data_IF_533497109877
#
_entry.id   IF_533497109877
#
_cell.length_a   1.000
_cell.length_b   1.000
_cell.length_c   1.000
_cell.angle_alpha   90.00
_cell.angle_beta   90.00
_cell.angle_gamma   90.00
#
_symmetry.space_group_name_H-M   'P 1'
#
loop_
_entity.id
_entity.type
_entity.pdbx_description
1 polymer ?
#
# COMPACT_ATOMS: atom_id res chain seq x y z
N UNK A 1 -44.21 13.54 -19.81
CA UNK A 1 -43.04 13.65 -18.94
C UNK A 1 -42.26 13.47 -19.24
N UNK A 2 -40.82 14.03 -19.69
CA UNK A 2 -39.80 13.42 -19.81
C UNK A 2 -39.17 13.97 -18.55
N UNK A 3 -38.44 13.01 -18.08
CA UNK A 3 -37.23 12.10 -16.98
C UNK A 3 -36.39 11.82 -17.82
N UNK A 4 -34.80 12.39 -17.10
CA UNK A 4 -33.48 12.43 -17.38
C UNK A 4 -32.39 11.29 -16.54
N UNK A 5 -32.02 10.55 -16.57
CA UNK A 5 -31.30 9.48 -15.67
C UNK A 5 -30.28 10.12 -16.40
N UNK A 6 -29.16 11.08 -15.10
CA UNK A 6 -27.60 11.10 -15.34
C UNK A 6 -26.59 9.75 -15.04
N UNK A 7 -25.87 9.10 -16.06
CA UNK A 7 -24.82 8.26 -16.18
C UNK A 7 -23.79 8.13 -16.06
N UNK A 8 -22.91 7.61 -15.07
CA UNK A 8 -21.56 7.72 -16.26
C UNK A 8 -21.44 6.96 -16.97
N UNK A 9 -20.27 7.13 -18.33
CA UNK A 9 -20.17 5.71 -19.51
C UNK A 9 -20.06 4.24 -18.71
N UNK A 10 -19.27 4.22 -17.80
CA UNK A 10 -19.46 2.60 -16.70
C UNK A 10 -20.85 2.08 -16.67
N UNK A 11 -21.22 3.10 -15.75
CA UNK A 11 -22.73 2.53 -15.79
C UNK A 11 -24.11 2.53 -17.08
N UNK A 12 -23.46 2.89 -17.89
CA UNK A 12 -24.13 2.62 -19.20
C UNK A 12 -23.40 1.59 -19.92
N UNK A 13 -22.21 1.30 -20.07
CA UNK A 13 -21.54 -0.44 -20.47
C UNK A 13 -22.04 -1.48 -19.43
N UNK A 14 -22.38 -0.88 -18.63
CA UNK A 14 -22.97 -2.12 -17.33
C UNK A 14 -24.48 -2.39 -17.70
N UNK A 15 -25.10 -1.55 -18.20
CA UNK A 15 -26.58 -1.79 -18.49
C UNK A 15 -25.98 -2.53 -19.83
N UNK A 16 -25.52 -2.36 -20.88
CA UNK A 16 -25.75 -3.17 -21.97
C UNK A 16 -25.37 -4.84 -21.40
N UNK A 17 -24.66 -5.02 -20.43
CA UNK A 17 -23.95 -6.26 -20.10
C UNK A 17 -25.20 -6.77 -19.01
N UNK A 18 -26.01 -5.98 -18.51
CA UNK A 18 -27.57 -6.70 -17.59
C UNK A 18 -28.54 -7.32 -18.62
N UNK A 19 -28.72 -6.08 -20.15
CA UNK A 19 -29.64 -6.73 -20.86
C UNK A 19 -29.85 -7.88 -21.32
N UNK A 20 -27.65 -7.95 -21.80
CA UNK A 20 -27.82 -9.45 -22.54
C UNK A 20 -28.19 -10.94 -21.43
N UNK A 21 -27.36 -10.63 -20.29
CA UNK A 21 -27.97 -11.33 -18.67
C UNK A 21 -29.69 -11.18 -18.40
N UNK A 22 -30.33 -10.64 -18.98
CA UNK A 22 -31.81 -10.72 -18.63
C UNK A 22 -32.37 -11.05 -19.57
N UNK A 23 -31.95 -11.02 -20.74
CA UNK A 23 -32.54 -11.77 -22.05
C UNK A 23 -31.80 -13.22 -22.76
N UNK A 24 -31.11 -13.51 -21.17
CA UNK A 24 -30.54 -14.85 -20.84
C UNK A 24 -29.56 -15.42 -21.68
N UNK A 25 -28.79 -14.08 -22.83
CA UNK A 25 -27.59 -14.30 -23.74
C UNK A 25 -26.34 -14.80 -22.83
N UNK A 26 -25.94 -14.04 -21.69
CA UNK A 26 -25.22 -14.46 -21.12
C UNK A 26 -25.49 -14.90 -19.70
N UNK A 27 -24.58 -15.97 -19.12
CA UNK A 27 -24.46 -16.23 -17.34
C UNK A 27 -24.30 -15.22 -16.20
N UNK A 28 -24.87 -15.24 -15.55
CA UNK A 28 -23.90 -14.39 -13.79
C UNK A 28 -22.94 -14.08 -14.34
N UNK A 29 -21.85 -15.61 -14.17
CA UNK A 29 -20.46 -15.74 -13.79
C UNK A 29 -19.86 -14.79 -14.95
N UNK A 30 -20.40 -15.34 -16.34
CA UNK A 30 -19.63 -14.69 -17.89
C UNK A 30 -19.84 -12.76 -17.64
N UNK A 31 -21.24 -12.30 -17.02
CA UNK A 31 -21.53 -11.28 -16.70
C UNK A 31 -20.25 -10.24 -16.11
N UNK A 32 -20.51 -11.13 -14.75
CA UNK A 32 -19.57 -10.81 -13.81
C UNK A 32 -17.93 -10.57 -13.86
N UNK A 33 -17.78 -11.71 -14.71
CA UNK A 33 -16.11 -11.06 -15.44
C UNK A 33 -16.00 -10.15 -16.27
N UNK A 34 -17.03 -10.00 -17.46
CA UNK A 34 -16.97 -9.00 -18.61
C UNK A 34 -16.52 -7.16 -17.78
N UNK A 35 -17.45 -6.99 -16.90
CA UNK A 35 -17.75 -6.30 -15.97
C UNK A 35 -15.87 -6.31 -14.65
N UNK A 36 -15.51 -7.45 -14.80
CA UNK A 36 -14.58 -6.99 -13.43
C UNK A 36 -14.77 -7.01 -12.39
N UNK A 37 -16.11 -7.76 -11.61
CA UNK A 37 -16.59 -7.66 -10.24
C UNK A 37 -16.72 -8.92 -10.23
N UNK A 38 -17.31 -9.11 -8.47
CA UNK A 38 -17.64 -10.36 -8.26
C UNK A 38 -19.16 -10.48 -8.52
N UNK A 39 -19.41 -12.19 -8.83
CA UNK A 39 -20.38 -12.58 -9.14
C UNK A 39 -21.74 -12.43 -7.87
N UNK A 40 -21.07 -11.77 -6.82
CA UNK A 40 -22.02 -11.41 -5.56
C UNK A 40 -22.16 -10.05 -5.96
N UNK A 41 -21.63 -9.16 -6.71
CA UNK A 41 -22.00 -7.90 -6.66
C UNK A 41 -22.78 -7.82 -8.10
N UNK A 42 -22.87 -8.73 -8.99
CA UNK A 42 -23.54 -8.23 -10.47
C UNK A 42 -24.82 -9.11 -9.86
N UNK A 43 -24.91 -10.03 -8.88
CA UNK A 43 -26.20 -10.34 -8.54
C UNK A 43 -27.12 -9.51 -7.88
N UNK A 44 -26.43 -8.45 -7.09
CA UNK A 44 -26.82 -7.48 -6.48
C UNK A 44 -27.49 -6.44 -7.35
N UNK A 45 -26.35 -6.08 -8.21
CA UNK A 45 -26.49 -4.69 -9.29
C UNK A 45 -28.33 -5.61 -10.39
N UNK A 46 -28.42 -6.50 -10.95
CA UNK A 46 -29.28 -7.54 -10.99
C UNK A 46 -30.74 -7.77 -10.48
N UNK A 47 -30.24 -7.79 -9.25
CA UNK A 47 -31.50 -7.55 -7.99
C UNK A 47 -32.28 -5.95 -8.65
N UNK A 48 -31.18 -5.22 -8.32
CA UNK A 48 -31.63 -3.46 -7.76
C UNK A 48 -31.94 -3.26 -9.19
N UNK A 49 -31.50 -3.51 -10.85
CA UNK A 49 -32.03 -3.26 -11.42
C UNK A 49 -33.36 -4.05 -11.72
N UNK A 50 -33.75 -4.99 -11.24
CA UNK A 50 -35.21 -5.30 -11.92
C UNK A 50 -35.87 -4.80 -10.91
N UNK A 51 -35.69 -4.42 -9.89
CA UNK A 51 -36.46 -3.28 -8.76
C UNK A 51 -37.04 -1.92 -9.05
N UNK A 52 -35.86 -1.18 -9.49
CA UNK A 52 -35.76 0.73 -9.91
C UNK A 52 -35.26 0.58 -11.54
N UNK A 53 -35.37 -0.58 -12.29
CA UNK A 53 -34.86 -0.15 -13.86
C UNK A 53 -33.30 0.32 -13.27
N UNK A 54 -33.32 1.63 -14.45
CA UNK A 54 -32.08 1.89 -15.17
C UNK A 54 -31.63 2.97 -13.92
N UNK A 55 -32.57 3.34 -12.85
CA UNK A 55 -32.05 4.21 -11.67
C UNK A 55 -31.40 3.24 -10.84
N UNK A 56 -31.36 1.76 -10.69
CA UNK A 56 -30.92 1.17 -9.59
C UNK A 56 -29.29 0.47 -9.91
N UNK A 57 -28.89 0.88 -11.54
CA UNK A 57 -27.58 1.34 -12.08
C UNK A 57 -26.93 2.20 -11.11
N UNK A 58 -27.22 3.12 -11.63
CA UNK A 58 -26.91 4.56 -10.89
C UNK A 58 -26.36 4.33 -9.57
N UNK A 59 -25.29 4.96 -9.31
CA UNK A 59 -24.33 4.58 -7.72
C UNK A 59 -25.68 5.43 -6.76
N UNK A 60 -26.20 5.04 -5.91
CA UNK A 60 -26.82 5.44 -4.68
C UNK A 60 -26.58 6.66 -3.78
N UNK A 61 -24.82 6.97 -4.40
CA UNK A 61 -24.13 7.66 -3.17
C UNK A 61 -24.12 9.02 -4.02
N UNK A 62 -24.49 9.06 -5.52
CA UNK A 62 -24.57 10.30 -6.15
C UNK A 62 -25.46 11.01 -5.16
N UNK A 63 -25.27 12.44 -5.03
CA UNK A 63 -25.75 13.72 -4.36
C UNK A 63 -25.62 13.41 -2.75
N UNK A 64 -25.47 12.16 -2.32
CA UNK A 64 -25.42 12.18 -0.69
C UNK A 64 -23.72 12.55 -0.34
N UNK A 65 -23.99 13.46 0.62
CA UNK A 65 -22.92 13.45 1.76
C UNK A 65 -22.30 12.24 2.15
N UNK A 66 -20.94 11.93 2.61
CA UNK A 66 -20.17 11.32 3.15
C UNK A 66 -20.88 10.75 4.27
N UNK A 67 -20.98 9.87 4.38
CA UNK A 67 -21.51 8.87 5.78
C UNK A 67 -20.78 9.49 7.41
N UNK A 68 -19.25 9.95 7.02
CA UNK A 68 -18.94 9.96 7.97
C UNK A 68 -18.15 11.60 7.99
N UNK A 69 -19.25 12.58 6.87
CA UNK A 69 -19.23 13.87 7.08
C UNK A 69 -19.79 14.61 8.72
N UNK A 70 -19.45 15.33 8.97
CA UNK A 70 -19.96 16.13 10.20
C UNK A 70 -21.54 17.29 9.92
N UNK A 71 -22.10 16.77 10.89
CA UNK A 71 -23.31 17.52 10.89
C UNK A 71 -22.94 18.55 10.81
N UNK A 72 -23.89 19.64 9.52
CA UNK A 72 -23.16 20.89 9.17
C UNK A 72 -23.46 22.04 10.72
N UNK A 73 -24.67 21.53 11.51
CA UNK A 73 -24.98 22.05 12.65
C UNK A 73 -23.35 22.15 13.54
N UNK A 74 -22.87 20.99 13.55
CA UNK A 74 -21.77 20.87 14.55
C UNK A 74 -21.09 21.88 13.70
N UNK A 75 -20.37 21.57 12.87
CA UNK A 75 -19.31 21.97 11.72
C UNK A 75 -19.27 24.20 11.90
N UNK A 76 -20.64 24.09 11.80
CA UNK A 76 -21.10 25.75 11.91
C UNK A 76 -20.30 26.67 13.39
N UNK A 77 -20.98 25.55 14.44
CA UNK A 77 -20.01 25.70 16.28
C UNK A 77 -18.98 25.76 16.06
N UNK A 78 -18.00 25.18 15.79
CA UNK A 78 -16.69 24.83 15.11
C UNK A 78 -15.93 26.04 14.66
N UNK A 79 -16.68 26.48 13.49
CA UNK A 79 -16.19 27.65 12.75
C UNK A 79 -16.25 28.84 13.04
N UNK A 80 -17.60 28.88 14.00
CA UNK A 80 -17.97 30.26 15.28
C UNK A 80 -16.64 29.93 16.01
N UNK A 81 -16.51 29.28 16.39
CA UNK A 81 -15.61 29.12 17.77
C UNK A 81 -14.03 29.50 17.06
N UNK A 82 -13.42 29.05 15.83
CA UNK A 82 -12.33 29.32 14.95
C UNK A 82 -12.46 30.45 14.59
N UNK A 83 -13.52 31.74 14.33
CA UNK A 83 -13.77 32.55 13.90
C UNK A 83 -13.56 33.92 15.10
N UNK A 84 -13.59 33.16 16.21
CA UNK A 84 -13.58 34.41 17.28
C UNK A 84 -11.91 35.02 18.29
N UNK A 85 -12.10 36.34 18.07
CA UNK A 85 -10.56 36.95 17.86
C UNK A 85 -9.76 36.71 18.97
N UNK A 86 -10.33 36.15 20.14
CA UNK A 86 -9.65 35.64 21.33
C UNK A 86 -8.77 34.28 21.09
N UNK A 87 -9.23 33.65 20.00
CA UNK A 87 -8.28 32.72 19.65
C UNK A 87 -7.98 32.39 18.10
N UNK A 88 -7.44 33.98 18.41
CA UNK A 88 -6.52 34.42 16.78
C UNK A 88 -4.89 33.65 17.57
N UNK A 89 -4.17 33.38 16.11
CA UNK A 89 -2.59 32.74 16.44
C UNK A 89 -2.56 31.08 17.35
N UNK A 90 -3.63 30.79 17.34
CA UNK A 90 -3.96 29.23 18.33
C UNK A 90 -3.21 28.09 17.53
N UNK A 91 -2.73 27.30 17.78
CA UNK A 91 -2.53 26.12 17.09
C UNK A 91 -3.61 24.93 17.09
N UNK A 92 -3.21 24.20 16.14
CA UNK A 92 -5.10 23.32 16.04
C UNK A 92 -4.86 22.53 16.99
N UNK A 93 -3.40 22.19 18.09
CA UNK A 93 -4.28 21.12 19.04
C UNK A 93 -4.59 22.07 20.22
N UNK A 94 -3.92 23.30 20.75
CA UNK A 94 -4.17 23.74 21.57
C UNK A 94 -6.09 24.58 21.46
N UNK A 95 -6.39 24.75 20.42
CA UNK A 95 -7.54 24.92 19.42
C UNK A 95 -9.09 24.29 19.98
N UNK A 96 -8.02 22.77 19.89
CA UNK A 96 -8.74 21.87 20.52
C UNK A 96 -9.26 21.41 21.81
N UNK A 97 -8.15 21.69 22.59
CA UNK A 97 -8.34 21.53 23.97
C UNK A 97 -9.09 22.87 24.15
N UNK A 98 -9.25 23.95 23.71
CA UNK A 98 -9.93 24.70 24.10
C UNK A 98 -11.57 24.76 23.75
N UNK A 99 -11.73 23.98 22.69
CA UNK A 99 -12.82 23.62 22.18
C UNK A 99 -13.48 22.39 22.57
N UNK A 100 -12.66 21.43 23.35
CA UNK A 100 -13.13 20.86 24.46
C UNK A 100 -13.86 21.59 25.37
N UNK A 101 -13.03 22.16 26.46
CA UNK A 101 -13.10 22.86 27.61
C UNK A 101 -14.37 23.69 27.72
N UNK A 102 -14.82 24.39 26.36
CA UNK A 102 -15.33 26.23 26.37
C UNK A 102 -16.86 25.30 26.11
N UNK A 103 -16.88 24.85 24.86
CA UNK A 103 -18.12 24.17 23.69
C UNK A 103 -18.21 22.64 24.30
N UNK A 104 -17.63 21.87 25.29
CA UNK A 104 -17.78 20.28 24.90
C UNK A 104 -17.67 19.85 23.85
N UNK A 105 -16.97 20.35 22.40
CA UNK A 105 -16.85 19.24 21.60
C UNK A 105 -15.53 18.69 21.46
N UNK A 106 -15.83 17.58 21.52
CA UNK A 106 -14.72 16.36 20.97
C UNK A 106 -14.66 16.14 19.49
N UNK A 107 -13.58 16.77 19.21
CA UNK A 107 -13.13 16.06 17.61
C UNK A 107 -11.51 15.83 17.75
N UNK A 108 -11.43 14.94 16.51
CA UNK A 108 -9.49 14.43 16.72
C UNK A 108 -9.13 15.61 16.25
N UNK A 109 -7.89 15.91 16.84
CA UNK A 109 -7.06 16.99 16.10
C UNK A 109 -7.05 17.47 14.69
N UNK A 110 -6.49 16.18 13.93
CA UNK A 110 -6.38 16.51 12.37
C UNK A 110 -7.71 16.55 12.16
N UNK A 111 -9.17 16.44 12.28
CA UNK A 111 -10.35 17.13 11.81
C UNK A 111 -10.45 18.39 11.60
N UNK A 112 -10.02 19.06 13.67
CA UNK A 112 -9.77 20.58 13.28
C UNK A 112 -9.20 20.69 12.72
N UNK A 113 -7.68 20.93 12.60
CA UNK A 113 -6.84 21.22 11.68
C UNK A 113 -7.23 21.27 10.43
N UNK A 114 -7.98 20.17 9.40
CA UNK A 114 -8.84 20.64 8.13
C UNK A 114 -9.49 21.36 8.28
N UNK A 115 -10.54 21.90 8.94
CA UNK A 115 -11.31 22.62 9.40
C UNK A 115 -10.53 24.22 9.06
N UNK A 116 -9.89 24.21 10.08
CA UNK A 116 -8.85 25.51 9.84
C UNK A 116 -8.29 25.85 8.61
N UNK A 117 -8.21 24.61 8.01
CA UNK A 117 -7.07 24.93 6.81
C UNK A 117 -8.30 25.37 5.32
N UNK A 118 -9.25 24.92 5.55
CA UNK A 118 -10.49 25.51 4.94
C UNK A 118 -10.79 26.83 5.31
N UNK A 119 -11.14 27.73 6.57
CA UNK A 119 -10.94 28.85 6.86
C UNK A 119 -10.10 29.70 6.99
N UNK A 120 -8.76 29.06 6.08
CA UNK A 120 -7.32 29.84 6.30
C UNK A 120 -7.02 30.41 7.37
N UNK A 121 -6.79 29.78 8.42
CA UNK A 121 -6.29 30.20 9.87
C UNK A 121 -5.42 29.27 9.91
N UNK A 122 -4.63 28.16 9.30
CA UNK A 122 -3.69 27.75 9.31
C UNK A 122 -3.14 27.14 7.90
N UNK A 123 -1.71 27.30 7.86
CA UNK A 123 -1.08 27.24 6.94
C UNK A 123 -0.63 25.91 7.11
N UNK A 124 -0.94 24.81 6.05
CA UNK A 124 -0.65 23.87 6.11
C UNK A 124 0.99 23.81 5.82
N UNK A 125 1.87 22.98 6.55
CA UNK A 125 3.62 22.73 6.34
C UNK A 125 3.48 21.74 4.97
N UNK A 126 4.11 22.38 3.96
CA UNK A 126 4.26 21.26 2.95
C UNK A 126 5.68 20.12 4.07
N UNK A 127 5.60 18.89 3.57
CA UNK A 127 6.75 17.80 3.77
C UNK A 127 7.60 18.35 2.38
N UNK A 128 8.80 18.67 3.47
CA UNK A 128 10.07 19.18 2.35
C UNK A 128 10.38 17.73 1.71
N UNK A 129 10.66 17.51 0.22
CA UNK A 129 11.24 16.66 -0.04
C UNK A 129 12.59 16.14 0.41
N UNK A 130 13.00 15.14 0.89
CA UNK A 130 14.21 15.16 0.96
C UNK A 130 14.77 14.62 -0.16
N UNK A 131 15.98 16.35 -0.11
CA UNK A 131 16.73 16.60 -1.25
C UNK A 131 17.66 15.36 -1.68
N UNK A 132 17.54 14.82 -2.54
CA UNK A 132 18.33 13.91 -3.17
C UNK A 132 19.64 13.93 -2.78
N UNK A 133 20.43 15.36 -2.38
CA UNK A 133 21.34 15.75 -2.12
C UNK A 133 22.14 15.24 -1.03
N UNK A 134 20.91 15.22 0.13
CA UNK A 134 21.02 14.99 1.79
C UNK A 134 22.13 13.21 1.31
N UNK A 135 21.22 12.59 0.65
CA UNK A 135 21.60 11.32 0.35
C UNK A 135 22.96 10.62 -0.61
N UNK A 136 23.15 11.62 -1.44
CA UNK A 136 24.73 11.56 -2.39
C UNK A 136 25.70 12.43 -1.92
N UNK A 137 25.16 13.53 -0.66
CA UNK A 137 26.72 13.69 0.62
C UNK A 137 27.08 12.49 1.62
N UNK A 138 25.73 12.27 2.29
CA UNK A 138 26.06 10.98 3.02
C UNK A 138 26.99 9.49 2.71
N UNK A 139 26.32 9.46 0.96
CA UNK A 139 26.88 7.82 0.26
C UNK A 139 28.34 8.33 -0.03
N UNK A 140 28.74 10.15 -0.41
CA UNK A 140 29.74 9.99 -0.54
C UNK A 140 30.83 10.21 0.46
N UNK A 141 30.31 10.93 1.82
CA UNK A 141 31.03 10.49 3.10
C UNK A 141 31.17 9.23 3.63
N UNK A 142 30.39 8.47 3.39
CA UNK A 142 30.73 7.13 3.33
C UNK A 142 31.78 6.05 2.70
N UNK A 143 31.61 6.37 1.10
CA UNK A 143 32.90 6.31 0.08
C UNK A 143 34.23 6.62 0.17
N UNK A 144 34.25 7.97 1.02
CA UNK A 144 35.30 8.86 1.69
C UNK A 144 35.73 8.55 2.79
N UNK A 145 34.95 7.95 3.54
CA UNK A 145 35.67 7.18 5.23
C UNK A 145 36.17 5.86 4.68
N UNK A 146 35.44 4.86 3.72
CA UNK A 146 35.99 3.77 3.27
C UNK A 146 37.28 3.77 2.98
N UNK A 147 37.41 4.83 2.23
CA UNK A 147 38.97 4.64 1.34
C UNK A 147 39.79 5.61 2.24
N UNK A 148 39.59 6.30 3.34
CA UNK A 148 40.33 6.76 4.66
C UNK A 148 41.10 5.05 5.54
N UNK A 149 40.11 4.09 5.45
CA UNK A 149 40.43 3.44 6.14
C UNK A 149 41.13 1.88 5.39
N UNK A 150 41.31 1.70 4.11
CA UNK A 150 41.74 1.19 3.35
C UNK A 150 43.19 0.99 3.13
N UNK A 151 43.74 2.14 4.04
CA UNK A 151 45.67 2.04 3.82
C UNK A 151 45.82 1.01 4.85
N UNK A 152 45.01 0.61 5.91
CA UNK A 152 45.38 -0.54 7.13
C UNK A 152 45.57 -1.58 6.86
N UNK A 153 44.62 -2.10 5.92
CA UNK A 153 44.71 -3.94 6.00
C UNK A 153 45.33 -4.40 4.49
N UNK A 154 46.38 -5.09 5.60
CA UNK A 154 47.58 -6.13 4.49
C UNK A 154 46.45 -7.15 3.86
N UNK A 155 46.34 -7.11 2.42
CA UNK A 155 45.96 -8.20 1.64
C UNK A 155 44.86 -8.22 0.92
N UNK A 156 44.36 -7.01 0.83
CA UNK A 156 43.13 -6.57 -0.42
C UNK A 156 43.71 -6.77 -1.42
N UNK A 157 43.71 -7.60 -2.55
CA UNK A 157 43.66 -7.05 -4.02
C UNK A 157 42.34 -6.64 -4.51
N UNK A 158 42.61 -4.90 -4.82
CA UNK A 158 41.50 -4.50 -5.81
C UNK A 158 40.38 -5.05 -6.79
N UNK A 159 39.58 -5.66 -7.04
CA UNK A 159 38.64 -6.03 -8.29
C UNK A 159 37.84 -5.03 -8.74
N UNK A 160 38.19 -4.14 -9.84
CA UNK A 160 37.25 -3.37 -10.19
C UNK A 160 35.74 -3.46 -10.30
N UNK A 161 35.23 -2.56 -9.25
CA UNK A 161 33.83 -2.76 -9.41
C UNK A 161 33.04 -1.84 -11.03
N UNK A 162 32.92 -3.07 -11.87
CA UNK A 162 32.08 -2.68 -12.57
C UNK A 162 30.30 -2.88 -12.96
N UNK A 163 29.49 -2.51 -12.74
CA UNK A 163 28.08 -1.94 -12.66
C UNK A 163 27.37 -3.21 -13.07
N UNK A 164 27.41 -4.27 -11.91
CA UNK A 164 26.89 -5.38 -11.65
C UNK A 164 26.32 -5.37 -10.38
N UNK A 165 24.64 -5.56 -10.44
CA UNK A 165 23.36 -5.58 -9.18
C UNK A 165 24.70 -5.89 -7.72
N UNK A 166 24.42 -5.17 -6.89
CA UNK A 166 25.39 -5.30 -5.78
C UNK A 166 24.77 -6.52 -4.85
N UNK A 167 24.01 -7.41 -5.09
CA UNK A 167 23.35 -8.57 -4.82
C UNK A 167 24.33 -9.97 -5.13
N UNK A 168 25.11 -9.81 -6.11
CA UNK A 168 26.31 -10.71 -6.52
C UNK A 168 27.69 -10.86 -6.09
N UNK A 169 27.53 -9.36 -5.82
CA UNK A 169 29.07 -9.16 -4.66
C UNK A 169 29.39 -9.72 -3.51
N UNK A 170 28.34 -10.72 -3.18
CA UNK A 170 28.08 -11.40 -1.74
C UNK A 170 28.40 -13.17 -2.05
N UNK A 171 28.94 -13.92 -2.84
CA UNK A 171 29.49 -15.18 -3.18
C UNK A 171 30.52 -14.91 -4.01
N UNK A 172 32.07 -15.88 -2.59
CA UNK A 172 32.67 -16.01 -3.18
C UNK A 172 33.36 -17.10 -4.06
N UNK A 173 34.21 -16.76 -5.30
CA UNK A 173 34.37 -18.58 -5.95
C UNK A 173 34.73 -19.42 -5.62
N UNK A 174 33.32 -19.96 -6.30
CA UNK A 174 33.01 -21.78 -5.63
C UNK A 174 34.27 -22.30 -5.13
N UNK A 175 35.50 -22.61 -5.98
CA UNK A 175 36.84 -22.84 -5.33
C UNK A 175 37.72 -22.90 -3.79
N UNK A 176 36.97 -22.40 -2.78
CA UNK A 176 37.36 -22.52 -1.69
C UNK A 176 36.13 -22.74 -0.36
N UNK A 177 35.10 -23.01 -1.09
CA UNK A 177 34.28 -24.14 -0.16
C UNK A 177 34.80 -25.15 0.93
N UNK A 178 35.06 -24.72 2.17
CA UNK A 178 35.28 -25.74 3.14
C UNK A 178 33.74 -26.97 3.40
N UNK A 179 34.18 -27.87 3.71
CA UNK A 179 32.54 -28.65 3.06
C UNK A 179 31.94 -29.06 4.81
N UNK A 180 31.56 -27.85 5.08
CA UNK A 180 30.71 -27.76 6.53
C UNK A 180 29.52 -27.56 6.47
N UNK A 181 28.59 -27.73 6.46
CA UNK A 181 27.10 -27.92 6.17
C UNK A 181 26.29 -26.67 6.69
N UNK A 182 27.03 -25.89 8.22
CA UNK A 182 26.44 -25.11 8.66
C UNK A 182 26.73 -23.65 8.62
N UNK A 183 27.77 -23.47 7.61
CA UNK A 183 28.27 -21.77 7.01
C UNK A 183 26.86 -21.25 5.71
N UNK A 184 27.02 -22.40 5.06
CA UNK A 184 25.52 -22.61 3.86
C UNK A 184 24.45 -22.42 4.71
N UNK A 185 23.84 -22.69 5.37
CA UNK A 185 22.49 -22.26 5.73
C UNK A 185 22.45 -20.88 6.22
N UNK A 186 23.59 -20.45 6.89
CA UNK A 186 23.63 -18.99 7.17
C UNK A 186 23.05 -18.24 6.63
N UNK A 187 24.25 -18.13 5.19
CA UNK A 187 24.41 -17.42 4.03
C UNK A 187 23.04 -17.39 2.94
N UNK A 188 22.12 -18.34 3.03
CA UNK A 188 21.08 -18.40 2.39
C UNK A 188 19.78 -17.57 3.24
N UNK A 189 19.95 -17.45 4.54
CA UNK A 189 19.25 -16.73 5.45
C UNK A 189 19.12 -15.05 5.22
N UNK A 190 20.58 -14.68 5.27
CA UNK A 190 20.75 -13.42 5.20
C UNK A 190 20.60 -12.72 3.52
N UNK A 191 20.30 -13.57 2.19
CA UNK A 191 20.32 -13.69 1.05
C UNK A 191 18.52 -13.25 0.88
N UNK A 192 17.61 -14.04 1.58
CA UNK A 192 16.43 -13.78 1.48
C UNK A 192 15.97 -12.78 2.38
N UNK A 193 16.94 -11.94 3.39
CA UNK A 193 16.11 -10.54 4.01
C UNK A 193 16.17 -9.58 3.37
N UNK A 194 16.96 -9.11 2.37
CA UNK A 194 17.80 -8.01 1.90
C UNK A 194 16.61 -7.41 0.66
N UNK A 195 15.77 -8.54 0.57
CA UNK A 195 15.54 -8.42 -1.35
C UNK A 195 13.80 -7.64 -1.10
N UNK A 196 13.31 -6.59 -1.20
CA UNK A 196 12.48 -6.14 -1.13
C UNK A 196 11.88 -5.00 -2.64
N UNK A 197 13.24 -4.97 -3.33
CA UNK A 197 13.06 -4.16 -3.93
C UNK A 197 13.09 -4.97 -5.51
N UNK A 198 12.48 -5.80 -5.63
CA UNK A 198 12.82 -6.49 -7.29
C UNK A 198 11.63 -6.73 -8.46
N UNK A 199 10.61 -6.15 -7.89
CA UNK A 199 9.14 -6.40 -8.88
C UNK A 199 9.55 -5.10 -9.70
N UNK A 200 10.33 -4.71 -9.46
CA UNK A 200 10.30 -3.02 -10.86
C UNK A 200 11.15 -2.61 -11.92
N UNK A 201 11.66 -3.75 -11.76
CA UNK A 201 12.94 -4.03 -12.98
C UNK A 201 12.83 -4.61 -13.69
N UNK A 202 11.99 -6.06 -14.07
CA UNK A 202 11.72 -6.86 -15.30
C UNK A 202 13.01 -7.33 -15.63
N UNK A 203 13.93 -8.26 -14.93
CA UNK A 203 15.13 -8.93 -14.91
C UNK A 203 14.70 -10.64 -14.65
N UNK A 204 14.72 -10.73 -15.83
CA UNK A 204 13.94 -12.71 -15.91
C UNK A 204 15.45 -12.94 -15.69
N UNK A 205 15.98 -14.09 -14.70
CA UNK A 205 17.02 -14.61 -14.56
C UNK A 205 17.29 -15.67 -15.66
N UNK A 206 18.19 -16.03 -16.56
CA UNK A 206 18.97 -16.45 -16.73
C UNK A 206 18.62 -18.15 -16.95
N UNK A 207 18.26 -18.97 -17.49
CA UNK A 207 17.52 -20.44 -17.18
C UNK A 207 18.86 -21.29 -17.31
N UNK A 208 19.98 -20.87 -17.04
CA UNK A 208 21.07 -22.31 -17.38
C UNK A 208 21.83 -22.51 -16.40
N UNK A 209 21.40 -23.48 -15.29
CA UNK A 209 22.07 -24.04 -14.44
C UNK A 209 20.97 -25.28 -13.90
N UNK A 210 20.53 -26.26 -14.80
CA UNK A 210 19.79 -27.50 -14.45
C UNK A 210 20.82 -28.27 -14.96
N UNK A 211 21.99 -28.41 -13.54
CA UNK A 211 22.68 -29.94 -13.58
C UNK A 211 21.81 -30.71 -12.68
N UNK A 212 21.24 -31.52 -13.27
CA UNK A 212 20.11 -32.46 -12.80
C UNK A 212 20.91 -33.76 -12.02
N UNK A 213 21.74 -33.68 -11.75
CA UNK A 213 23.37 -35.12 -10.85
C UNK A 213 23.35 -35.04 -9.67
N UNK A 214 22.46 -33.92 -8.41
CA UNK A 214 22.83 -33.98 -7.28
C UNK A 214 21.85 -34.24 -6.62
N UNK A 215 20.65 -34.16 -7.01
CA UNK A 215 19.12 -34.37 -6.22
C UNK A 215 18.76 -35.42 -6.06
N UNK A 216 19.43 -36.53 -6.64
CA UNK A 216 18.31 -37.91 -6.50
C UNK A 216 18.96 -38.71 -5.52
N UNK A 217 19.31 -38.07 -3.95
CA UNK A 217 20.13 -39.24 -3.03
C UNK A 217 19.07 -38.44 -1.32
N UNK A 218 18.39 -37.16 -1.32
CA UNK A 218 18.19 -36.98 -0.26
C UNK A 218 16.42 -37.03 0.01
N UNK A 219 16.16 -37.80 -0.58
CA UNK A 219 14.61 -38.29 -0.54
C UNK A 219 14.16 -39.56 0.28
N UNK A 220 14.95 -39.83 1.91
CA UNK A 220 14.14 -40.58 2.58
C UNK A 220 13.78 -40.27 4.03
N UNK A 221 13.09 -40.11 4.79
CA UNK A 221 12.81 -40.03 6.14
C UNK A 221 12.71 -38.42 6.57
N UNK A 222 11.73 -37.71 7.09
CA UNK A 222 11.16 -37.61 8.46
C UNK A 222 9.82 -36.91 8.23
N UNK A 223 8.65 -37.08 8.42
CA UNK A 223 7.30 -36.44 8.84
C UNK A 223 7.35 -35.29 9.75
N UNK A 224 6.90 -34.21 9.40
CA UNK A 224 6.40 -32.72 9.87
C UNK A 224 5.27 -33.08 10.81
N UNK A 225 4.80 -33.49 12.00
CA UNK A 225 3.80 -33.89 12.63
C UNK A 225 3.19 -31.72 13.17
N UNK A 226 2.47 -31.48 12.98
CA UNK A 226 2.41 -30.39 13.24
C UNK A 226 1.27 -29.52 14.53
N UNK A 227 1.77 -29.12 15.72
CA UNK A 227 1.17 -29.11 16.75
C UNK A 227 -0.36 -28.71 16.85
N UNK A 228 -1.17 -28.79 17.55
CA UNK A 228 -2.47 -28.61 18.00
C UNK A 228 -2.99 -27.14 18.38
N UNK A 229 -3.41 -26.54 18.37
CA UNK A 229 -4.04 -25.30 18.88
C UNK A 229 -5.23 -25.77 19.70
N UNK A 230 -4.91 -25.75 21.40
CA UNK A 230 -6.07 -25.52 22.36
C UNK A 230 -5.79 -24.35 23.21
N UNK A 231 -6.70 -23.69 22.85
CA UNK A 231 -7.32 -22.36 24.03
C UNK A 231 -7.76 -22.94 25.34
N UNK A 232 -7.55 -22.79 26.41
CA UNK A 232 -8.31 -22.99 27.47
C UNK A 232 -9.47 -21.67 27.52
N UNK A 233 -10.66 -22.20 27.33
CA UNK A 233 -11.71 -21.00 28.35
C UNK A 233 -11.94 -21.22 29.47
N UNK A 234 -11.85 -19.72 30.33
CA UNK A 234 -12.91 -19.68 31.16
C UNK A 234 -13.10 -18.52 31.54
#
# INVERSE_FOLDING_TARGET
MKWTIAMTQEELKRKTIIDQAIEKRITQKEGAEKLRISERHFRRVLRDFRNQGDVGLVSGHRGKPSNNRMKEARRAKIVEFIRDPIYEGFGPTLLNEKLAQSKGIHISPESLRQIMIEEQKHIPKMKKRRSHIFLATVARDAENWFKSMAPTMPGWKSVDPKPVCSCLWMMPPVRFWPQNLWITKVFTLMANSVCPIFDRLGCRLPSTATNSAFFASIHTQVPIKRPSRNSPAL
#
